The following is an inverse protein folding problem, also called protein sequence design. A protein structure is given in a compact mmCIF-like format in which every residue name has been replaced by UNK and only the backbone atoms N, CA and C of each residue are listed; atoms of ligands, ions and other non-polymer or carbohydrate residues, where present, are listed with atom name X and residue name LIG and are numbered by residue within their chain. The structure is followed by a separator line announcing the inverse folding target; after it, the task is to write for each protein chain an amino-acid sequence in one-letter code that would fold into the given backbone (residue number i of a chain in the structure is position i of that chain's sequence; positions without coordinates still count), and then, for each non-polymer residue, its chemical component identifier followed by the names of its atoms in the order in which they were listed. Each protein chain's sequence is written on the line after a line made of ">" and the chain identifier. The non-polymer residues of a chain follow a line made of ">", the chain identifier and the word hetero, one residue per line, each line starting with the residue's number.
data_IF_973290170105
#
_entry.id   IF_973290170105
#
_cell.length_a   1.000
_cell.length_b   1.000
_cell.length_c   1.000
_cell.angle_alpha   90.00
_cell.angle_beta   90.00
_cell.angle_gamma   90.00
#
_symmetry.space_group_name_H-M   'P 1'
#
loop_
_entity.id
_entity.type
_entity.pdbx_description
1 polymer ?
#
# COMPACT_ATOMS: atom_id res chain seq x y z
N UNK A 1 14.28 -11.25 45.04
CA UNK A 1 12.99 -11.67 44.53
C UNK A 1 11.78 -10.59 43.70
N UNK A 2 12.86 -9.60 43.67
CA UNK A 2 12.05 -8.46 43.07
C UNK A 2 12.26 -7.89 41.14
N UNK A 3 13.50 -9.60 41.16
CA UNK A 3 13.55 -9.74 39.35
C UNK A 3 12.48 -10.54 38.84
N UNK A 4 11.92 -11.66 39.44
CA UNK A 4 10.63 -12.65 39.76
C UNK A 4 9.85 -11.41 39.08
N UNK A 5 9.32 -10.51 39.88
CA UNK A 5 8.14 -9.61 40.09
C UNK A 5 7.96 -8.92 38.66
N UNK A 6 9.11 -8.15 38.45
CA UNK A 6 9.20 -7.47 37.20
C UNK A 6 9.53 -8.27 35.96
N UNK A 7 9.66 -9.63 35.77
CA UNK A 7 9.70 -10.51 34.53
C UNK A 7 7.85 -10.73 34.60
N UNK A 8 7.58 -11.12 36.09
CA UNK A 8 5.66 -11.41 36.03
C UNK A 8 5.03 -9.96 34.78
N UNK A 9 5.42 -9.40 35.75
CA UNK A 9 4.85 -7.75 35.30
C UNK A 9 4.80 -7.51 33.39
N UNK A 10 6.22 -7.86 32.82
CA UNK A 10 6.10 -8.01 31.58
C UNK A 10 5.31 -8.92 30.54
N UNK A 11 5.44 -10.11 31.43
CA UNK A 11 4.87 -11.02 30.70
C UNK A 11 3.48 -11.13 30.12
N UNK A 12 2.76 -10.39 31.84
CA UNK A 12 1.08 -9.87 31.83
C UNK A 12 0.59 -8.62 30.95
N UNK A 13 1.36 -7.82 30.46
CA UNK A 13 1.61 -6.65 30.08
C UNK A 13 1.66 -7.20 28.34
N UNK A 14 2.58 -7.99 28.42
CA UNK A 14 2.47 -8.74 26.69
C UNK A 14 1.48 -9.38 26.35
N UNK A 15 0.46 -10.28 27.45
CA UNK A 15 -0.39 -11.08 27.07
C UNK A 15 -1.81 -9.97 27.28
N UNK A 16 -1.95 -8.72 27.92
CA UNK A 16 -2.75 -8.01 27.61
C UNK A 16 -2.95 -7.46 26.49
N UNK A 17 -1.45 -6.92 26.40
CA UNK A 17 -1.60 -6.15 24.65
C UNK A 17 -1.82 -6.76 23.64
N UNK A 18 -1.40 -8.47 23.62
CA UNK A 18 -1.71 -9.45 22.36
C UNK A 18 -3.48 -9.45 22.25
N UNK A 19 -4.04 -9.79 23.61
CA UNK A 19 -5.44 -9.68 23.80
C UNK A 19 -6.25 -8.80 22.91
N UNK A 20 -5.81 -7.41 23.35
CA UNK A 20 -6.21 -6.63 22.73
C UNK A 20 -5.72 -6.28 20.87
N UNK A 21 -4.73 -6.66 20.31
CA UNK A 21 -4.56 -6.74 19.31
C UNK A 21 -5.54 -7.57 18.49
N UNK A 22 -5.49 -8.80 18.92
CA UNK A 22 -6.50 -9.47 18.51
C UNK A 22 -8.34 -9.22 18.68
N UNK A 23 -8.17 -8.30 19.34
CA UNK A 23 -10.06 -7.87 18.90
C UNK A 23 -10.03 -7.04 18.33
N UNK A 24 -9.35 -5.87 18.05
CA UNK A 24 -9.37 -4.89 17.18
C UNK A 24 -8.91 -5.16 15.92
N UNK A 25 -8.06 -6.41 15.97
CA UNK A 25 -8.17 -7.18 14.40
C UNK A 25 -9.25 -8.06 13.87
N UNK A 26 -9.97 -8.35 14.89
CA UNK A 26 -11.62 -8.80 14.82
C UNK A 26 -12.64 -8.21 14.19
N UNK A 27 -12.32 -6.79 14.71
CA UNK A 27 -13.65 -5.80 14.52
C UNK A 27 -12.92 -4.98 12.99
N UNK A 28 -12.06 -5.33 12.41
CA UNK A 28 -11.85 -4.95 10.69
C UNK A 28 -12.39 -5.92 9.76
N UNK A 29 -12.86 -7.06 10.27
CA UNK A 29 -13.74 -8.15 9.61
C UNK A 29 -15.33 -7.43 9.59
N UNK A 30 -15.68 -6.80 8.55
CA UNK A 30 -17.20 -6.36 7.69
C UNK A 30 -18.23 -7.78 8.79
N UNK A 31 -19.49 -7.38 8.51
CA UNK A 31 -20.49 -8.13 8.85
C UNK A 31 -21.21 -9.61 7.88
N UNK A 32 -21.44 -10.08 8.57
CA UNK A 32 -21.77 -11.64 8.07
C UNK A 32 -22.92 -11.41 6.98
N UNK A 33 -23.36 -11.21 5.95
CA UNK A 33 -24.32 -11.36 5.14
C UNK A 33 -24.34 -12.70 4.78
N UNK A 34 -25.32 -13.27 6.00
CA UNK A 34 -26.10 -14.36 5.37
C UNK A 34 -27.59 -14.90 5.54
N UNK A 35 -28.75 -14.75 4.64
CA UNK A 35 -30.39 -15.01 4.89
C UNK A 35 -30.88 -14.60 3.66
N UNK A 36 -30.38 -15.67 2.85
CA UNK A 36 -31.61 -16.21 1.58
C UNK A 36 -32.78 -16.09 1.60
N UNK A 37 -33.94 -15.85 0.87
CA UNK A 37 -35.09 -16.34 0.90
C UNK A 37 -35.14 -16.78 -0.74
N UNK A 38 -34.97 -18.02 -1.49
CA UNK A 38 -35.70 -18.11 -2.42
C UNK A 38 -37.18 -18.31 -2.80
N UNK A 39 -38.03 -17.73 -3.46
CA UNK A 39 -39.19 -18.27 -3.76
C UNK A 39 -40.23 -16.81 -4.28
N UNK A 40 -40.84 -16.89 -5.64
CA UNK A 40 -40.88 -17.90 -6.95
C UNK A 40 -41.96 -16.70 -7.06
N UNK A 41 -41.54 -16.93 -8.91
CA UNK A 41 -42.14 -16.45 -10.37
C UNK A 41 -43.80 -15.33 -9.49
N UNK A 42 -43.92 -14.22 -10.09
CA UNK A 42 -44.95 -14.12 -11.43
C UNK A 42 -45.08 -12.29 -11.87
N UNK A 43 -44.63 -12.13 -13.35
CA UNK A 43 -45.21 -11.29 -13.88
C UNK A 43 -45.90 -9.65 -13.50
N UNK A 44 -44.97 -8.67 -14.29
CA UNK A 44 -45.65 -7.38 -15.27
C UNK A 44 -44.98 -7.13 -15.41
N UNK A 45 -44.85 -6.97 -16.92
CA UNK A 45 -44.45 -6.18 -17.66
C UNK A 45 -43.99 -4.72 -17.21
N UNK A 46 -42.75 -3.93 -17.40
CA UNK A 46 -42.73 -2.58 -17.49
C UNK A 46 -41.07 -1.97 -17.69
N UNK A 47 -41.09 -0.95 -18.34
CA UNK A 47 -40.46 -0.82 -19.59
C UNK A 47 -39.16 -0.38 -18.77
N UNK A 48 -37.81 0.04 -19.96
CA UNK A 48 -36.83 0.67 -20.37
C UNK A 48 -36.47 1.36 -18.34
N UNK A 49 -35.21 0.72 -18.46
CA UNK A 49 -34.19 1.17 -17.67
C UNK A 49 -32.68 0.67 -17.77
N UNK A 50 -32.19 1.29 -19.01
CA UNK A 50 -30.57 1.52 -19.74
C UNK A 50 -30.36 1.56 -17.99
N UNK A 51 -29.72 0.65 -17.55
CA UNK A 51 -28.91 0.94 -16.04
C UNK A 51 -26.97 0.75 -16.64
N UNK A 52 -27.02 2.05 -17.24
CA UNK A 52 -25.79 2.60 -17.50
C UNK A 52 -24.63 2.84 -16.12
N UNK A 53 -24.23 1.22 -15.79
CA UNK A 53 -23.05 1.05 -14.81
C UNK A 53 -22.05 2.23 -14.74
N UNK A 54 -22.18 3.27 -13.54
CA UNK A 54 -21.33 4.26 -13.80
C UNK A 54 -19.87 3.76 -12.91
N UNK A 55 -19.91 2.27 -12.59
CA UNK A 55 -18.56 1.78 -12.01
C UNK A 55 -17.69 2.17 -13.62
N UNK A 56 -16.53 2.87 -12.53
CA UNK A 56 -15.50 3.18 -13.83
C UNK A 56 -14.89 1.73 -14.41
N UNK A 57 -14.17 1.66 -15.43
CA UNK A 57 -13.91 0.52 -16.01
C UNK A 57 -12.26 -0.05 -15.05
N UNK A 58 -12.74 -1.35 -14.24
CA UNK A 58 -11.74 -1.76 -13.61
C UNK A 58 -10.40 -2.01 -15.35
N UNK A 59 -9.75 -0.65 -14.81
CA UNK A 59 -8.25 -0.94 -16.19
C UNK A 59 -7.27 -2.11 -15.59
N UNK A 60 -7.03 -2.85 -15.90
CA UNK A 60 -5.63 -3.50 -15.63
C UNK A 60 -4.69 -2.97 -16.18
N UNK A 61 -4.11 -2.62 -15.15
CA UNK A 61 -2.46 -1.86 -15.23
C UNK A 61 -1.10 -2.46 -14.60
N UNK A 62 -1.40 -3.69 -14.51
CA UNK A 62 -0.39 -4.71 -14.22
C UNK A 62 -0.92 -5.81 -13.89
N UNK A 63 -0.28 -7.16 -14.53
CA UNK A 63 -1.19 -8.81 -14.71
C UNK A 63 -1.94 -9.18 -13.19
N UNK A 64 -1.22 -7.89 -12.27
CA UNK A 64 -2.24 -8.42 -10.88
C UNK A 64 -2.41 -7.82 -10.48
N UNK A 65 -3.00 -6.44 -10.95
CA UNK A 65 -3.62 -5.27 -10.57
C UNK A 65 -4.15 -4.54 -11.18
N UNK A 66 -6.05 -4.63 -10.72
CA UNK A 66 -6.76 -4.19 -11.47
C UNK A 66 -7.74 -2.96 -11.00
N UNK A 67 -8.25 -1.66 -11.47
CA UNK A 67 -8.74 -1.04 -10.69
C UNK A 67 -8.43 0.61 -10.60
N UNK A 68 -8.91 1.45 -10.18
CA UNK A 68 -8.33 2.68 -10.36
C UNK A 68 -6.96 2.95 -9.69
N UNK A 69 -6.22 4.00 -10.66
CA UNK A 69 -4.60 3.88 -10.33
C UNK A 69 -4.59 4.93 -9.07
N UNK A 70 -3.56 4.35 -8.09
CA UNK A 70 -3.59 5.56 -6.65
C UNK A 70 -3.59 7.11 -6.54
N UNK A 71 -2.46 7.10 -8.05
CA UNK A 71 -2.37 8.52 -8.16
C UNK A 71 -2.02 9.05 -9.51
N UNK A 72 -2.71 9.73 -10.41
CA UNK A 72 -2.60 10.12 -11.59
C UNK A 72 -0.87 11.28 -11.77
N UNK A 73 -0.72 11.64 -10.71
CA UNK A 73 0.42 12.74 -11.40
C UNK A 73 1.52 12.67 -10.23
N UNK A 74 2.84 12.10 -10.76
CA UNK A 74 4.08 12.12 -10.01
C UNK A 74 4.39 13.56 -9.76
N UNK A 75 4.99 13.89 -8.58
CA UNK A 75 6.04 15.09 -8.36
C UNK A 75 6.93 14.99 -8.98
N UNK A 76 8.02 15.42 -9.81
CA UNK A 76 9.77 14.95 -10.26
C UNK A 76 10.32 14.47 -9.01
N UNK A 77 10.03 14.51 -7.76
CA UNK A 77 10.90 14.36 -7.32
C UNK A 77 10.60 12.62 -6.69
N UNK A 78 9.55 12.18 -7.19
CA UNK A 78 9.08 10.89 -6.98
C UNK A 78 9.30 10.09 -8.40
N UNK A 79 9.13 11.03 -9.23
CA UNK A 79 9.33 10.34 -10.84
C UNK A 79 10.97 10.29 -10.58
N UNK A 80 11.75 10.98 -10.21
CA UNK A 80 13.55 10.32 -10.24
C UNK A 80 13.48 9.69 -9.61
N UNK A 81 13.13 9.27 -8.53
CA UNK A 81 12.90 8.24 -7.53
C UNK A 81 12.79 6.80 -8.02
N UNK A 82 11.93 7.00 -8.87
CA UNK A 82 10.87 5.63 -9.77
C UNK A 82 12.14 5.02 -10.66
N UNK A 83 12.33 6.24 -11.00
CA UNK A 83 13.82 6.13 -12.25
C UNK A 83 14.95 5.16 -11.87
N UNK A 84 15.41 6.01 -10.44
CA UNK A 84 16.49 5.34 -9.89
C UNK A 84 16.22 3.60 -9.83
N UNK A 85 15.13 3.45 -9.57
CA UNK A 85 15.03 2.19 -9.07
C UNK A 85 14.58 1.14 -10.08
N UNK A 86 14.05 1.90 -11.13
CA UNK A 86 14.09 1.15 -12.51
C UNK A 86 15.77 0.87 -13.24
N UNK A 87 16.61 1.62 -12.92
CA UNK A 87 17.99 1.46 -13.28
C UNK A 87 18.71 0.52 -12.60
N UNK A 88 17.56 -0.36 -11.41
CA UNK A 88 18.31 -1.12 -10.56
C UNK A 88 19.20 -0.51 -9.16
N UNK A 89 18.84 0.61 -9.24
CA UNK A 89 18.91 1.40 -7.96
C UNK A 89 18.79 1.08 -6.98
N UNK A 90 19.06 0.53 -5.37
CA UNK A 90 18.24 0.10 -3.87
C UNK A 90 18.16 1.50 -3.86
N UNK A 91 17.02 1.75 -2.97
CA UNK A 91 16.52 3.08 -2.90
C UNK A 91 16.28 2.99 -1.54
N UNK A 92 17.39 4.45 -0.99
CA UNK A 92 16.94 4.50 0.74
C UNK A 92 16.33 6.01 1.50
N UNK A 93 15.17 5.85 1.98
CA UNK A 93 14.85 7.10 2.73
C UNK A 93 15.85 8.00 3.89
N UNK A 94 16.65 9.25 2.93
CA UNK A 94 17.14 9.91 4.05
C UNK A 94 16.84 11.23 4.28
N UNK A 95 17.04 12.02 5.81
CA UNK A 95 16.91 13.22 5.82
C UNK A 95 17.72 14.35 4.80
N UNK A 96 17.47 15.36 4.85
CA UNK A 96 18.13 16.13 3.65
C UNK A 96 20.17 16.16 4.26
N UNK A 97 19.81 15.99 5.58
CA UNK A 97 21.53 16.73 6.16
C UNK A 97 22.16 15.14 5.71
N UNK A 98 21.68 13.94 5.36
CA UNK A 98 22.71 12.89 5.43
C UNK A 98 22.60 12.20 4.05
N UNK A 99 21.65 12.88 3.12
CA UNK A 99 22.32 12.39 1.74
C UNK A 99 23.40 13.04 0.97
N UNK A 100 24.00 13.85 1.94
CA UNK A 100 25.21 14.45 0.86
C UNK A 100 26.50 13.48 1.65
N UNK A 101 26.08 12.41 1.70
CA UNK A 101 27.22 11.84 2.03
C UNK A 101 27.42 10.66 1.03
N UNK A 102 28.69 9.99 0.87
CA UNK A 102 29.08 8.90 -0.42
C UNK A 102 27.76 7.83 0.03
N UNK A 103 27.62 7.30 -0.88
CA UNK A 103 26.74 6.00 -0.48
C UNK A 103 27.10 4.49 -1.13
N UNK A 104 26.39 3.83 -0.82
CA UNK A 104 26.84 2.36 -1.30
C UNK A 104 26.85 2.15 -2.59
N UNK A 105 27.35 1.20 -2.86
CA UNK A 105 27.26 1.01 -4.53
C UNK A 105 25.90 0.60 -5.07
N UNK A 106 25.28 1.34 -6.12
CA UNK A 106 24.26 0.66 -6.27
C UNK A 106 22.87 1.07 -5.30
N UNK A 107 22.90 2.08 -4.56
CA UNK A 107 22.10 2.69 -3.78
C UNK A 107 22.04 4.18 -4.22
N UNK A 108 21.03 4.75 -4.19
CA UNK A 108 20.20 6.23 -4.26
C UNK A 108 19.53 6.36 -3.03
N UNK A 109 20.12 7.30 -2.37
CA UNK A 109 19.34 7.83 -1.38
C UNK A 109 18.20 9.27 -1.75
N UNK A 110 16.85 9.17 -0.90
CA UNK A 110 15.56 10.19 -1.68
C UNK A 110 15.42 10.62 -0.52
N UNK A 111 13.91 11.45 -0.76
CA UNK A 111 13.30 12.17 0.54
C UNK A 111 12.82 11.32 1.31
N UNK A 112 12.69 10.74 2.73
CA UNK A 112 12.04 10.49 3.71
C UNK A 112 10.41 10.72 3.00
N UNK A 113 9.93 11.68 2.89
CA UNK A 113 8.46 11.94 2.16
C UNK A 113 8.24 11.36 1.39
N UNK A 114 9.41 11.64 -0.27
CA UNK A 114 9.24 10.88 -1.22
C UNK A 114 8.78 9.23 -1.28
N UNK A 115 10.46 8.97 -0.24
CA UNK A 115 10.14 7.42 -0.44
C UNK A 115 8.54 6.98 0.49
N UNK A 116 8.52 7.06 1.68
CA UNK A 116 7.54 7.05 2.15
C UNK A 116 6.14 7.58 1.58
N UNK A 117 5.87 8.42 0.44
CA UNK A 117 4.64 8.47 -0.59
C UNK A 117 5.04 7.22 -1.18
N UNK A 118 5.99 7.00 -2.15
CA UNK A 118 6.07 5.99 -2.82
C UNK A 118 5.35 4.44 -2.07
N UNK A 119 6.19 4.48 -0.92
CA UNK A 119 5.58 3.26 -0.17
C UNK A 119 4.33 3.09 -0.14
N UNK A 120 3.87 4.21 0.09
CA UNK A 120 2.00 4.39 0.59
C UNK A 120 1.32 4.01 -0.40
N UNK A 121 1.80 4.00 -1.78
CA UNK A 121 1.25 3.92 -2.96
C UNK A 121 1.32 2.73 -3.75
N UNK A 122 2.47 1.77 -3.01
CA UNK A 122 2.60 0.60 -3.60
C UNK A 122 3.66 0.58 -4.36
N UNK A 123 4.16 1.54 -4.68
CA UNK A 123 5.45 1.59 -5.76
C UNK A 123 7.04 1.34 -5.64
N UNK A 124 6.96 0.66 -4.21
CA UNK A 124 8.43 0.85 -3.15
C UNK A 124 7.72 -0.01 -2.29
N UNK A 125 8.88 -1.32 -2.57
CA UNK A 125 8.24 -2.49 -1.26
C UNK A 125 9.84 -2.89 -0.58
N UNK A 126 10.05 -2.70 0.46
CA UNK A 126 10.68 -2.84 1.27
C UNK A 126 11.55 -4.41 1.23
N UNK A 127 12.71 -3.61 0.97
CA UNK A 127 14.23 -4.90 0.89
C UNK A 127 13.91 -6.01 2.12
N UNK A 128 13.88 -5.54 3.25
CA UNK A 128 13.90 -6.30 4.21
C UNK A 128 15.67 -5.99 5.07
N UNK A 129 16.14 -5.56 4.53
CA UNK A 129 17.65 -4.42 5.04
C UNK A 129 17.84 -3.21 5.22
N UNK A 130 16.45 -2.15 5.08
CA UNK A 130 15.83 -0.51 5.07
C UNK A 130 16.45 0.04 4.00
N UNK A 131 16.17 -0.84 3.10
CA UNK A 131 15.90 0.00 1.76
C UNK A 131 14.99 -0.72 0.96
N UNK A 132 14.24 -0.10 -0.35
CA UNK A 132 13.37 -0.27 -0.91
C UNK A 132 14.11 -0.13 -2.45
N UNK A 133 12.80 -1.26 -2.93
CA UNK A 133 13.15 -1.86 -4.39
C UNK A 133 11.73 -1.40 -5.31
N UNK A 134 11.74 -0.99 -6.70
CA UNK A 134 10.58 -0.51 -7.29
C UNK A 134 9.49 -2.21 -7.21
N UNK A 135 8.08 -1.82 -7.10
CA UNK A 135 7.71 -2.58 -7.81
C UNK A 135 7.45 -3.17 -9.21
N UNK A 136 6.07 -3.76 -9.79
CA UNK A 136 5.94 -3.92 -10.90
C UNK A 136 4.89 -2.39 -11.35
N UNK A 137 3.84 -2.36 -10.20
CA UNK A 137 3.20 -1.10 -9.94
C UNK A 137 4.11 0.06 -10.18
N UNK A 138 5.07 0.46 -9.27
CA UNK A 138 5.75 1.14 -9.43
C UNK A 138 6.43 1.46 -10.87
N UNK A 139 7.06 -0.13 -11.58
CA UNK A 139 7.19 0.63 -13.20
C UNK A 139 6.14 0.98 -14.12
N UNK A 140 4.89 0.83 -13.94
CA UNK A 140 4.23 0.76 -15.07
C UNK A 140 3.59 2.33 -14.51
N UNK A 141 3.84 2.92 -13.29
CA UNK A 141 3.57 3.92 -12.61
C UNK A 141 3.89 4.78 -13.64
N UNK A 142 5.75 4.77 -13.99
CA UNK A 142 6.03 5.57 -14.54
C UNK A 142 6.00 5.45 -16.13
N UNK A 143 5.49 4.81 -16.70
CA UNK A 143 4.72 4.81 -18.26
C UNK A 143 3.18 5.41 -18.63
N UNK A 144 2.35 5.24 -17.37
CA UNK A 144 1.38 5.79 -17.07
C UNK A 144 0.69 6.91 -16.23
N UNK A 145 2.01 7.71 -15.80
CA UNK A 145 1.50 8.69 -14.95
C UNK A 145 2.38 9.86 -15.65
N UNK A 146 1.50 10.97 -15.46
CA UNK A 146 2.05 12.51 -15.91
C UNK A 146 2.88 12.57 -14.82
N UNK A 147 4.22 13.56 -14.89
CA UNK A 147 4.94 14.18 -14.29
C UNK A 147 4.73 15.45 -14.08
N UNK A 148 4.52 16.34 -12.56
CA UNK A 148 4.44 17.34 -12.36
C UNK A 148 6.14 18.29 -12.24
N UNK A 149 6.30 18.80 -12.89
CA UNK A 149 7.76 19.89 -12.41
C UNK A 149 7.50 21.30 -11.71
#
# INVERSE_FOLDING_TARGET
>A
MEFAVLLMAVIVLGLLGWGMYRVMKRQDSGPPATGGRAETQSSTLDDSTYRVSYAPPEFEWSGTTTGALPVKILTYKQYECLEDARYGFRIVGLPPIERKQPQPHKTRAHGLKTVASLKKHGFLEDDGEGGYLITDRGLNALEVCSVRY
#
